data_IF_865906644167
#
_entry.id   IF_865906644167
#
_cell.length_a   1.000
_cell.length_b   1.000
_cell.length_c   1.000
_cell.angle_alpha   90.00
_cell.angle_beta   90.00
_cell.angle_gamma   90.00
#
_symmetry.space_group_name_H-M   'P 1'
#
loop_
_entity.id
_entity.type
_entity.pdbx_description
1 polymer ?
#
# COMPACT_ATOMS: atom_id res chain seq x y z
N UNK A 1 -9.45 15.35 -7.18
CA UNK A 1 -8.49 14.68 -6.40
C UNK A 1 -7.64 13.56 -6.74
N UNK A 2 -6.20 13.45 -7.28
CA UNK A 2 -5.30 12.91 -7.84
C UNK A 2 -5.38 11.52 -7.53
N UNK A 3 -5.47 10.44 -8.31
CA UNK A 3 -5.30 8.80 -8.31
C UNK A 3 -4.35 8.76 -8.00
N UNK A 4 -3.53 8.57 -7.33
CA UNK A 4 -1.89 7.67 -7.26
C UNK A 4 -2.13 6.97 -7.48
N UNK A 5 -1.80 6.72 -8.87
CA UNK A 5 -1.46 5.10 -10.06
C UNK A 5 0.10 5.57 -9.77
N UNK A 6 0.11 4.50 -9.48
CA UNK A 6 1.69 4.30 -9.32
C UNK A 6 2.02 3.70 -10.94
N UNK A 7 2.96 4.46 -11.47
CA UNK A 7 3.70 3.94 -12.67
C UNK A 7 4.40 2.85 -13.17
N UNK A 8 3.95 2.14 -14.46
CA UNK A 8 4.38 0.87 -14.57
C UNK A 8 5.89 0.94 -14.22
N UNK A 9 6.61 2.26 -14.97
CA UNK A 9 8.09 2.23 -14.38
C UNK A 9 8.17 2.18 -12.74
N UNK A 10 8.00 3.13 -12.11
CA UNK A 10 8.31 3.17 -11.34
C UNK A 10 7.81 1.58 -10.64
N UNK A 11 7.01 1.24 -10.79
CA UNK A 11 7.28 -0.17 -9.83
C UNK A 11 8.11 -0.70 -10.44
N UNK A 12 8.59 -0.80 -11.61
CA UNK A 12 10.25 -2.09 -11.68
C UNK A 12 11.13 -1.22 -10.67
N UNK A 13 11.03 0.50 -10.96
CA UNK A 13 12.25 0.62 -10.11
C UNK A 13 12.36 0.57 -8.49
N UNK A 14 11.34 0.13 -7.76
CA UNK A 14 10.83 -0.31 -6.72
C UNK A 14 11.15 -1.93 -6.27
N UNK A 15 10.70 -2.71 -7.88
CA UNK A 15 10.84 -3.77 -7.80
C UNK A 15 12.68 -4.06 -7.71
N UNK A 16 13.31 -3.57 -8.02
CA UNK A 16 14.60 -3.53 -8.61
C UNK A 16 15.79 -2.71 -6.94
N UNK A 17 14.89 -1.72 -6.38
CA UNK A 17 15.03 -1.81 -5.53
C UNK A 17 14.67 -2.48 -4.20
N UNK A 18 14.17 -3.99 -4.63
CA UNK A 18 13.90 -5.13 -3.36
C UNK A 18 12.56 -4.76 -2.64
N UNK A 19 11.58 -3.96 -3.26
CA UNK A 19 10.60 -4.08 -2.54
C UNK A 19 10.00 -5.35 -3.28
N UNK A 20 8.60 -6.13 -2.96
CA UNK A 20 7.89 -7.06 -3.22
C UNK A 20 6.31 -6.79 -2.44
N UNK A 21 5.18 -6.74 -3.49
CA UNK A 21 4.09 -6.60 -3.22
C UNK A 21 3.23 -8.26 -2.96
N UNK A 22 2.82 -8.46 -2.78
CA UNK A 22 2.41 -9.79 -2.19
C UNK A 22 1.26 -10.14 -1.38
N UNK A 23 0.17 -11.24 -1.20
CA UNK A 23 -0.88 -11.45 -0.65
C UNK A 23 -0.74 -11.59 0.98
N UNK A 24 -1.30 -11.27 1.96
CA UNK A 24 -1.26 -11.84 3.29
C UNK A 24 -2.51 -12.75 3.55
N UNK A 25 -3.67 -11.95 3.12
CA UNK A 25 -5.25 -12.70 3.13
C UNK A 25 -5.75 -13.03 2.00
N UNK A 26 -6.20 -14.40 1.68
CA UNK A 26 -6.69 -14.99 0.39
C UNK A 26 -8.96 -14.60 0.12
N UNK A 27 -8.58 -14.72 2.02
CA UNK A 27 -9.89 -14.49 2.28
C UNK A 27 -10.77 -13.11 2.50
N UNK A 28 -12.01 -12.92 2.22
CA UNK A 28 -12.65 -11.45 1.99
C UNK A 28 -12.64 -10.79 3.83
N UNK A 29 -11.97 -9.64 3.11
CA UNK A 29 -11.67 -8.88 2.50
C UNK A 29 -9.76 -9.47 2.32
N UNK A 30 -9.53 -9.70 0.76
CA UNK A 30 -8.36 -9.97 0.09
C UNK A 30 -7.48 -8.82 0.72
N UNK A 31 -6.33 -9.03 1.11
CA UNK A 31 -5.32 -8.29 1.35
C UNK A 31 -4.05 -8.11 1.05
N UNK A 32 -3.06 -7.07 0.34
CA UNK A 32 -2.10 -7.08 0.02
C UNK A 32 -1.11 -6.17 1.02
N UNK A 33 0.43 -6.79 1.37
CA UNK A 33 0.89 -5.98 1.91
C UNK A 33 2.25 -5.99 1.13
N UNK A 34 3.51 -5.44 1.74
CA UNK A 34 4.76 -5.45 1.34
C UNK A 34 5.71 -5.55 2.16
N UNK A 35 7.24 -6.03 1.58
CA UNK A 35 8.50 -6.20 2.52
C UNK A 35 9.28 -5.80 1.46
N UNK A 36 10.47 -5.22 1.89
CA UNK A 36 11.87 -4.74 0.65
C UNK A 36 12.87 -5.96 1.39
N UNK A 37 12.95 -6.85 0.35
CA UNK A 37 14.17 -7.97 0.39
C UNK A 37 15.44 -7.23 0.67
N UNK A 38 15.82 -6.34 0.48
CA UNK A 38 17.22 -5.75 0.57
C UNK A 38 17.14 -5.40 1.85
N UNK A 39 16.55 -4.26 3.02
CA UNK A 39 16.39 -3.85 4.10
C UNK A 39 15.60 -4.58 4.77
N UNK A 40 14.85 -6.01 4.74
CA UNK A 40 14.17 -5.95 5.60
C UNK A 40 12.79 -5.97 6.22
N UNK A 41 12.96 -4.63 5.79
CA UNK A 41 11.43 -3.97 6.29
C UNK A 41 10.74 -4.41 6.12
N UNK A 42 9.28 -4.83 6.75
CA UNK A 42 8.40 -4.97 5.60
C UNK A 42 7.20 -4.30 6.22
N UNK A 43 5.95 -4.06 5.67
CA UNK A 43 4.64 -3.13 6.24
C UNK A 43 3.91 -3.92 7.48
N UNK A 44 4.79 -4.73 8.26
CA UNK A 44 4.06 -5.47 9.11
C UNK A 44 4.56 -4.62 10.49
N UNK A 45 6.20 -4.21 10.30
CA UNK A 45 6.71 -3.01 11.37
C UNK A 45 6.24 -1.80 10.84
N UNK A 46 5.30 -1.62 10.56
CA UNK A 46 4.96 -0.32 9.72
C UNK A 46 3.29 0.03 10.02
N UNK A 47 2.59 -1.20 10.63
CA UNK A 47 1.32 -1.30 10.46
C UNK A 47 0.20 -0.46 11.02
N UNK A 48 0.96 0.27 11.76
CA UNK A 48 0.10 1.49 12.62
C UNK A 48 -0.26 2.85 11.33
N UNK A 49 1.52 2.93 10.81
CA UNK A 49 1.17 3.80 9.24
C UNK A 49 0.65 3.66 8.24
N UNK A 50 0.65 2.21 7.87
CA UNK A 50 0.31 1.55 6.70
C UNK A 50 -0.35 0.32 6.90
N UNK A 51 -1.13 0.20 6.75
CA UNK A 51 -2.24 -0.95 7.57
C UNK A 51 -2.42 -2.21 5.67
N UNK A 52 -2.54 -3.16 5.98
CA UNK A 52 -2.95 -3.95 4.68
C UNK A 52 -3.58 -3.48 4.10
N UNK A 53 -3.35 -3.42 2.62
CA UNK A 53 -4.09 -2.79 1.65
C UNK A 53 -5.31 -3.83 0.93
N UNK A 54 -6.70 -3.27 0.47
CA UNK A 54 -7.15 -4.10 -0.28
C UNK A 54 -6.92 -4.52 -2.05
N UNK A 55 -6.19 -3.38 -2.32
CA UNK A 55 -5.90 -3.66 -3.69
C UNK A 55 -4.13 -3.75 -3.87
N UNK A 56 -3.45 -4.25 -4.84
CA UNK A 56 -1.56 -4.31 -5.01
C UNK A 56 -1.46 -2.88 -5.64
N UNK A 57 -2.21 -2.20 -6.35
CA UNK A 57 -1.55 -0.81 -6.31
C UNK A 57 -1.74 -0.04 -5.38
N UNK A 58 -2.74 -0.21 -4.13
CA UNK A 58 -2.21 0.59 -3.41
C UNK A 58 -1.29 0.44 -2.10
N UNK A 59 -0.70 -0.72 -2.27
CA UNK A 59 0.34 -1.85 -1.28
C UNK A 59 1.74 -1.35 -2.14
N UNK A 60 1.75 -0.91 -3.67
CA UNK A 60 2.77 -0.25 -4.49
C UNK A 60 3.00 1.55 -3.91
N UNK A 61 1.57 1.67 -3.82
CA UNK A 61 1.72 3.53 -3.02
C UNK A 61 2.66 3.48 -2.00
N UNK A 62 2.12 2.76 -1.13
CA UNK A 62 2.97 2.26 0.32
C UNK A 62 4.40 2.74 0.26
N UNK A 63 4.85 1.34 -0.44
CA UNK A 63 6.36 0.95 -1.17
C UNK A 63 6.95 2.18 -1.27
N UNK A 64 6.27 3.09 -2.44
CA UNK A 64 6.57 4.56 -2.69
C UNK A 64 6.52 5.39 -1.67
N UNK A 65 5.93 5.72 -0.95
CA UNK A 65 5.62 6.04 0.25
C UNK A 65 7.01 6.01 1.06
N UNK A 66 7.27 4.47 1.17
CA UNK A 66 8.45 4.13 2.03
C UNK A 66 9.56 4.27 1.66
N UNK A 67 9.73 4.26 0.20
CA UNK A 67 10.67 4.56 -0.39
C UNK A 67 11.24 5.88 -0.14
N UNK A 68 10.23 6.81 -0.65
CA UNK A 68 10.58 8.73 -0.80
C UNK A 68 10.06 9.23 0.81
N UNK A 69 10.53 8.18 2.15
CA UNK A 69 10.44 8.59 3.93
C UNK A 69 9.13 9.86 3.95
N UNK A 70 8.16 9.16 2.76
CA UNK A 70 6.80 10.14 3.04
C UNK A 70 6.12 9.23 3.72
N UNK A 71 5.71 8.27 4.45
CA UNK A 71 4.69 7.84 5.51
C UNK A 71 3.96 8.40 6.14
N UNK A 72 2.23 8.61 5.33
CA UNK A 72 1.50 9.26 6.21
C UNK A 72 1.73 8.89 7.70
N UNK A 73 1.01 9.78 8.80
CA UNK A 73 1.17 9.44 10.10
C UNK A 73 -0.37 8.76 10.34
N UNK A 74 -1.15 8.82 9.23
CA UNK A 74 -2.22 8.33 9.30
C UNK A 74 -2.55 7.71 7.62
N UNK A 75 -2.32 6.81 6.95
CA UNK A 75 -2.40 6.15 5.73
C UNK A 75 -4.39 6.34 5.71
N UNK A 76 -4.53 6.93 4.35
CA UNK A 76 -5.45 6.95 4.21
C UNK A 76 -6.13 5.66 3.75
N UNK A 77 -7.34 5.43 4.86
CA UNK A 77 -7.74 3.79 4.89
C UNK A 77 -8.25 3.57 3.21
N UNK A 78 -7.77 2.80 3.02
CA UNK A 78 -8.67 1.99 1.85
C UNK A 78 -10.23 1.53 1.72
N UNK A 79 -10.58 1.35 2.99
CA UNK A 79 -11.87 1.44 3.10
C UNK A 79 -13.12 1.97 3.01
N UNK A 80 -12.86 3.30 3.02
CA UNK A 80 -13.77 4.84 2.96
C UNK A 80 -14.01 5.12 0.99
N UNK A 81 -14.28 3.64 0.77
CA UNK A 81 -15.03 3.82 -0.55
C UNK A 81 -16.13 2.98 -0.60
N UNK A 82 -16.67 2.77 0.73
CA UNK A 82 -18.09 2.69 1.53
C UNK A 82 -18.86 3.96 0.84
N UNK A 83 -19.41 4.56 0.09
CA UNK A 83 -20.36 5.69 0.07
C UNK A 83 -20.71 6.15 0.96
N UNK A 84 -20.61 7.10 1.24
CA UNK A 84 -21.98 7.82 1.99
C UNK A 84 -23.23 7.94 0.87
N UNK A 85 -24.06 7.18 1.82
CA UNK A 85 -25.47 7.07 1.14
C UNK A 85 -25.60 8.18 2.35
N UNK A 86 -25.50 9.49 1.79
CA UNK A 86 -27.03 10.15 1.55
C UNK A 86 -27.86 9.73 1.93
N UNK A 87 -28.04 10.38 3.19
CA UNK A 87 -29.99 11.53 3.01
C UNK A 87 -30.81 10.33 3.16
N UNK A 88 -31.97 10.38 4.32
CA UNK A 88 -32.89 10.12 4.31
C UNK A 88 -33.18 10.22 5.67
#
# INVERSE_FOLDING_TARGET
>A
MSKHKIGHKRIQELKDGGFVVHMVSDQEPVLYGWLNTKSGASQGEYKERQPFRRTKEQAWADCEAFDSCEMPMAAEPDWTQDHAKTIG
#
